data_IF_001586418107
#
_entry.id   IF_001586418107
#
_cell.length_a   1.000
_cell.length_b   1.000
_cell.length_c   1.000
_cell.angle_alpha   90.00
_cell.angle_beta   90.00
_cell.angle_gamma   90.00
#
_symmetry.space_group_name_H-M   'P 1'
#
loop_
_entity.id
_entity.type
_entity.pdbx_description
1 polymer ?
#
# COMPACT_ATOMS: atom_id res chain seq x y z
N UNK A 1 -22.10 -5.96 1.02
CA UNK A 1 -20.99 -5.62 0.84
C UNK A 1 -19.35 -6.12 0.85
N UNK A 2 -18.55 -6.59 -0.18
CA UNK A 2 -17.40 -6.97 0.49
C UNK A 2 -16.57 -6.16 0.78
N UNK A 3 -15.85 -6.41 1.61
CA UNK A 3 -14.99 -5.47 2.14
C UNK A 3 -13.85 -5.77 1.04
N UNK A 4 -12.99 -4.02 1.46
CA UNK A 4 -11.99 -3.54 0.79
C UNK A 4 -10.37 -4.61 1.26
N UNK A 5 -9.94 -4.62 0.57
CA UNK A 5 -8.76 -5.22 1.17
C UNK A 5 -7.48 -4.49 0.83
N UNK A 6 -7.16 -4.35 1.90
CA UNK A 6 -5.67 -3.41 1.68
C UNK A 6 -4.73 -3.93 2.74
N UNK A 7 -3.51 -3.93 1.62
CA UNK A 7 -2.39 -4.23 1.65
C UNK A 7 -1.31 -3.04 2.80
N UNK A 8 -0.88 -3.06 3.72
CA UNK A 8 0.04 -1.91 4.44
C UNK A 8 1.14 -2.48 4.68
N UNK A 9 2.21 -2.06 3.78
CA UNK A 9 3.67 -2.71 3.69
C UNK A 9 4.41 -1.35 4.61
N UNK A 10 5.02 -1.64 5.49
CA UNK A 10 5.93 -0.71 6.54
C UNK A 10 6.49 -1.39 7.74
N UNK A 11 7.74 -1.20 8.10
CA UNK A 11 8.70 -1.74 8.97
C UNK A 11 8.59 -0.98 10.24
N UNK A 12 7.91 0.21 10.22
CA UNK A 12 7.64 1.18 11.45
C UNK A 12 6.34 0.73 12.48
N UNK A 13 6.29 0.47 13.47
CA UNK A 13 4.74 -0.26 13.97
C UNK A 13 4.00 1.35 14.09
N UNK A 14 4.52 2.03 14.48
CA UNK A 14 4.24 3.64 14.95
C UNK A 14 2.78 4.15 14.04
N UNK A 15 4.01 3.29 12.72
CA UNK A 15 3.22 4.30 11.34
C UNK A 15 2.22 3.23 10.82
N UNK A 16 2.50 2.04 11.01
CA UNK A 16 1.27 1.65 11.07
C UNK A 16 0.08 1.64 11.79
N UNK A 17 0.35 1.70 13.05
CA UNK A 17 -0.56 2.10 14.36
C UNK A 17 -1.27 3.23 13.55
N UNK A 18 -1.00 4.39 12.96
CA UNK A 18 -1.31 5.39 12.78
C UNK A 18 -2.03 5.48 11.48
N UNK A 19 -1.70 4.59 10.79
CA UNK A 19 -2.06 4.38 9.24
C UNK A 19 -3.66 3.68 9.66
N UNK A 20 -3.82 2.46 10.58
CA UNK A 20 -5.17 1.55 10.55
C UNK A 20 -5.69 2.69 11.18
N UNK A 21 -5.62 3.36 12.42
CA UNK A 21 -6.12 4.80 13.06
C UNK A 21 -6.89 5.14 12.26
N UNK A 22 -6.46 5.88 11.26
CA UNK A 22 -6.95 6.71 10.37
C UNK A 22 -8.22 5.89 9.39
N UNK A 23 -7.25 4.60 8.79
CA UNK A 23 -8.27 4.28 7.89
C UNK A 23 -9.93 3.40 8.66
N UNK A 24 -9.68 3.51 9.94
CA UNK A 24 -10.70 2.59 11.01
C UNK A 24 -12.07 3.57 10.96
N UNK A 25 -11.90 5.30 10.37
CA UNK A 25 -12.35 6.26 11.18
C UNK A 25 -13.70 6.12 9.74
N UNK A 26 -13.81 5.70 8.81
CA UNK A 26 -14.57 6.28 7.73
C UNK A 26 -15.62 4.53 7.91
N UNK A 27 -16.57 4.82 7.17
CA UNK A 27 -17.77 4.16 7.18
C UNK A 27 -17.41 3.08 6.21
N UNK A 28 -16.41 2.78 5.57
CA UNK A 28 -16.06 2.00 4.30
C UNK A 28 -15.85 0.81 4.90
N UNK A 29 -16.56 -0.56 4.47
CA UNK A 29 -15.69 -1.37 5.30
C UNK A 29 -14.53 -2.35 4.56
N UNK A 30 -13.27 -1.72 5.36
CA UNK A 30 -11.69 -2.03 5.28
C UNK A 30 -11.56 -3.49 5.72
N UNK A 31 -10.34 -4.23 5.63
CA UNK A 31 -9.73 -5.29 6.11
C UNK A 31 -8.24 -4.72 5.56
N UNK A 32 -7.92 -4.29 6.59
CA UNK A 32 -6.39 -3.90 6.72
C UNK A 32 -5.24 -5.32 7.16
N UNK A 33 -4.18 -5.73 6.33
CA UNK A 33 -3.43 -6.71 6.58
C UNK A 33 -2.18 -5.61 6.47
N UNK A 34 -1.54 -6.35 7.20
CA UNK A 34 0.00 -5.57 7.07
C UNK A 34 1.08 -6.59 7.21
N UNK A 35 2.25 -6.10 6.84
CA UNK A 35 3.43 -7.11 6.51
C UNK A 35 4.67 -5.60 6.79
N UNK A 36 6.12 -6.34 6.83
CA UNK A 36 6.65 -5.48 7.45
C UNK A 36 8.25 -5.34 6.82
N UNK A 37 8.35 -5.90 5.58
CA UNK A 37 9.14 -5.95 4.48
C UNK A 37 8.69 -6.46 3.35
N UNK A 38 9.80 -6.27 2.58
CA UNK A 38 9.31 -6.84 1.30
C UNK A 38 9.49 -7.96 0.73
N UNK A 39 10.17 -8.62 1.45
CA UNK A 39 9.78 -10.28 0.98
C UNK A 39 8.75 -10.80 1.01
N UNK A 40 8.43 -9.86 2.48
CA UNK A 40 6.98 -11.02 3.12
C UNK A 40 5.77 -10.12 2.17
N UNK A 41 6.06 -8.94 1.74
CA UNK A 41 4.84 -8.20 0.94
C UNK A 41 4.75 -9.30 -0.65
N UNK A 42 5.65 -9.86 -1.26
CA UNK A 42 6.02 -10.30 -2.07
C UNK A 42 5.29 -11.85 -1.85
N UNK A 43 5.62 -12.23 -0.84
CA UNK A 43 4.87 -13.79 -0.32
C UNK A 43 3.44 -13.32 0.03
N UNK A 44 3.15 -12.46 0.25
CA UNK A 44 1.72 -12.43 0.57
C UNK A 44 0.83 -11.71 -0.36
N UNK A 45 1.81 -10.97 -1.63
CA UNK A 45 1.21 -11.17 -3.32
C UNK A 45 0.69 -12.27 -3.82
N UNK A 46 1.57 -13.26 -3.42
CA UNK A 46 2.20 -15.05 -4.36
C UNK A 46 1.57 -15.36 -3.69
N UNK A 47 1.03 -15.61 -2.68
CA UNK A 47 0.46 -16.35 -1.46
C UNK A 47 1.09 -17.24 -1.49
N UNK A 48 2.40 -17.38 -1.46
CA UNK A 48 3.37 -17.92 -1.04
C UNK A 48 3.49 -18.47 1.14
N UNK A 49 3.78 -19.50 1.43
CA UNK A 49 4.36 -19.78 2.74
C UNK A 49 4.48 -18.80 3.46
N UNK A 50 3.99 -18.00 4.69
CA UNK A 50 2.91 -18.49 5.36
C UNK A 50 0.95 -17.92 4.83
N UNK A 51 1.23 -17.27 3.74
CA UNK A 51 -0.18 -16.08 2.84
C UNK A 51 -0.55 -17.42 2.28
N UNK A 52 -0.45 -18.46 2.25
CA UNK A 52 -1.24 -19.27 0.83
C UNK A 52 -2.84 -18.73 0.94
N UNK A 53 -3.60 -18.89 1.84
CA UNK A 53 -4.81 -18.21 2.45
C UNK A 53 -5.12 -16.50 2.52
N UNK A 54 -3.94 -15.58 2.40
CA UNK A 54 -4.35 -14.38 2.21
C UNK A 54 -5.01 -14.29 0.65
N UNK A 55 -5.88 -12.98 0.92
CA UNK A 55 -6.92 -12.50 0.04
C UNK A 55 -5.67 -11.23 -0.65
N UNK A 56 -6.29 -11.23 -2.40
CA UNK A 56 -5.59 -10.57 -3.17
C UNK A 56 -6.07 -9.25 -2.58
N UNK A 57 -5.16 -8.27 -2.02
CA UNK A 57 -5.18 -7.05 -2.03
C UNK A 57 -6.07 -6.27 -3.23
N UNK A 58 -6.83 -5.10 -2.76
CA UNK A 58 -7.29 -3.85 -3.59
C UNK A 58 -6.16 -2.77 -3.96
N UNK A 59 -5.82 -2.72 -2.94
CA UNK A 59 -4.64 -1.79 -3.27
C UNK A 59 -3.46 -1.99 -2.07
N UNK A 60 -1.87 -1.28 -2.63
CA UNK A 60 -1.40 -1.70 -1.48
C UNK A 60 -0.86 -0.27 -0.90
N UNK A 61 -0.37 0.10 0.14
CA UNK A 61 0.31 1.13 0.70
C UNK A 61 1.70 0.83 0.96
N UNK A 62 2.58 1.57 0.49
CA UNK A 62 3.61 0.98 0.30
C UNK A 62 5.25 1.58 1.01
N UNK A 63 5.40 1.52 2.03
CA UNK A 63 6.59 2.45 2.34
C UNK A 63 7.92 1.86 1.63
N UNK A 64 8.66 2.85 1.39
CA UNK A 64 10.04 2.64 0.06
C UNK A 64 11.50 2.17 0.81
N UNK A 65 11.42 2.56 2.19
CA UNK A 65 13.05 2.15 2.68
C UNK A 65 12.45 1.41 4.23
N UNK A 66 12.40 0.04 3.32
CA UNK A 66 12.36 -1.60 4.40
C UNK A 66 13.72 -2.55 4.30
N UNK A 67 13.76 -3.04 5.72
CA UNK A 67 14.69 -4.36 5.02
C UNK A 67 14.32 -5.09 4.78
N UNK A 68 15.33 -6.22 4.33
CA UNK A 68 14.64 -7.14 3.33
C UNK A 68 14.23 -7.20 2.38
N UNK A 69 14.84 -6.46 0.92
CA UNK A 69 13.56 -5.71 0.04
C UNK A 69 13.24 -4.43 0.54
N UNK A 70 13.63 -3.34 -0.37
CA UNK A 70 12.64 -1.80 -0.13
C UNK A 70 11.78 -2.04 -1.12
N UNK A 71 10.97 -0.82 -0.72
CA UNK A 71 9.80 -0.58 -1.71
C UNK A 71 9.92 -0.37 -3.19
N UNK A 72 11.31 0.17 -3.71
CA UNK A 72 11.58 0.28 -5.24
C UNK A 72 11.20 -1.01 -5.96
N UNK A 73 11.96 -1.88 -5.18
CA UNK A 73 12.42 -3.14 -5.88
C UNK A 73 10.85 -4.40 -5.79
N UNK A 74 10.04 -3.98 -4.55
CA UNK A 74 8.28 -4.63 -4.89
C UNK A 74 7.99 -3.78 -5.83
N UNK A 75 7.65 -2.59 -5.82
CA UNK A 75 6.99 -2.26 -7.49
C UNK A 75 7.42 -2.85 -8.68
N UNK A 76 8.73 -2.66 -8.87
CA UNK A 76 9.49 -3.25 -9.90
C UNK A 76 9.10 -4.42 -10.09
N UNK A 77 9.28 -5.50 -8.93
CA UNK A 77 8.74 -7.00 -8.85
C UNK A 77 6.90 -6.85 -9.37
N UNK A 78 6.31 -6.54 -8.62
CA UNK A 78 5.04 -6.29 -9.20
C UNK A 78 4.56 -6.10 -10.28
N UNK A 79 5.06 -4.44 -10.90
CA UNK A 79 4.80 -4.76 -12.25
C UNK A 79 5.42 -5.12 -13.65
N UNK A 80 6.04 -6.13 -13.28
CA UNK A 80 7.09 -6.99 -14.06
C UNK A 80 6.40 -8.45 -13.57
N UNK A 81 5.54 -8.51 -12.59
CA UNK A 81 4.57 -9.64 -13.20
C UNK A 81 2.97 -9.60 -13.22
N UNK A 82 2.79 -10.80 -14.68
CA UNK A 82 1.46 -10.24 -15.13
C UNK A 82 0.56 -10.51 -14.47
N UNK A 83 0.54 -11.19 -13.27
CA UNK A 83 -0.65 -11.30 -12.58
C UNK A 83 -1.08 -10.03 -11.67
N UNK A 84 0.21 -9.15 -11.26
CA UNK A 84 0.08 -8.03 -10.31
C UNK A 84 0.30 -6.66 -11.08
N UNK A 85 0.72 -6.93 -12.08
CA UNK A 85 1.25 -5.42 -13.13
C UNK A 85 -0.15 -4.16 -12.82
N UNK A 86 -1.37 -4.84 -12.93
CA UNK A 86 -1.98 -3.68 -12.31
C UNK A 86 -2.96 -3.41 -11.21
N UNK A 87 -2.34 -4.32 -10.05
CA UNK A 87 -2.48 -3.53 -8.50
C UNK A 87 -2.08 -2.29 -8.23
N UNK A 88 -3.46 -1.52 -8.32
CA UNK A 88 -2.66 -0.18 -7.32
C UNK A 88 -1.88 -0.10 -6.13
N UNK A 89 -0.96 0.97 -6.67
CA UNK A 89 0.45 1.05 -5.32
C UNK A 89 -0.02 2.48 -5.31
N UNK A 90 -0.04 2.64 -3.65
CA UNK A 90 0.34 4.09 -3.29
C UNK A 90 1.74 4.12 -2.05
N UNK A 91 2.57 4.93 -2.78
CA UNK A 91 3.84 4.97 -2.17
C UNK A 91 3.31 5.94 -1.00
N UNK A 92 3.86 5.62 0.10
CA UNK A 92 3.28 6.39 1.88
C UNK A 92 4.84 6.37 2.46
N UNK A 93 5.78 7.16 2.48
CA UNK A 93 6.65 6.92 3.08
C UNK A 93 7.56 8.41 3.65
N UNK A 94 8.22 8.34 4.36
CA UNK A 94 9.42 9.39 4.99
C UNK A 94 9.84 9.83 3.89
N UNK A 95 10.69 9.31 2.86
CA UNK A 95 11.26 9.91 1.84
C UNK A 95 10.76 11.10 1.18
N UNK A 96 11.06 11.83 0.83
CA UNK A 96 10.95 12.85 0.24
C UNK A 96 12.00 13.02 -1.24
N UNK A 97 12.77 12.74 -1.49
CA UNK A 97 13.58 12.72 -2.31
C UNK A 97 13.14 13.00 -3.89
N UNK A 98 13.44 13.36 -4.77
CA UNK A 98 13.31 13.83 -5.92
C UNK A 98 13.57 12.45 -7.07
N UNK A 99 14.57 11.65 -6.54
CA UNK A 99 14.94 10.60 -7.21
C UNK A 99 14.29 9.70 -7.24
N UNK A 100 13.48 9.18 -5.72
CA UNK A 100 12.56 8.39 -5.57
C UNK A 100 11.60 8.41 -6.04
N UNK A 101 11.07 9.84 -5.99
CA UNK A 101 9.93 10.56 -6.32
C UNK A 101 9.55 9.95 -8.09
N UNK A 102 10.76 10.48 -8.72
CA UNK A 102 10.66 9.74 -10.35
C UNK A 102 11.44 8.66 -10.65
N UNK A 103 11.38 7.62 -9.77
CA UNK A 103 11.79 6.21 -9.93
C UNK A 103 10.19 5.54 -9.76
N UNK A 104 9.40 5.96 -8.63
CA UNK A 104 8.53 5.53 -8.41
C UNK A 104 7.43 5.61 -9.08
N UNK A 105 7.15 6.80 -9.92
CA UNK A 105 6.04 6.96 -11.03
C UNK A 105 7.11 6.31 -12.33
N UNK A 106 8.35 6.38 -12.63
CA UNK A 106 8.57 5.57 -14.29
C UNK A 106 8.31 4.17 -13.80
N UNK A 107 7.98 3.17 -12.36
CA UNK A 107 7.50 2.35 -12.22
C UNK A 107 6.39 2.13 -12.09
N UNK A 108 5.18 2.94 -12.58
CA UNK A 108 4.06 3.33 -12.82
C UNK A 108 3.42 3.09 -11.08
N UNK A 109 4.19 4.22 -9.60
CA UNK A 109 2.99 4.36 -8.82
C UNK A 109 1.95 4.95 -9.31
N UNK A 110 0.26 4.62 -8.51
CA UNK A 110 -0.94 4.84 -8.46
C UNK A 110 -0.54 6.69 -8.08
N UNK A 111 0.26 6.60 -6.96
CA UNK A 111 0.25 7.77 -6.03
C UNK A 111 1.87 7.74 -5.59
N UNK A 112 2.59 8.86 -5.28
CA UNK A 112 3.56 9.16 -4.06
C UNK A 112 3.30 9.90 -3.05
N UNK A 113 3.15 9.85 -2.03
CA UNK A 113 2.80 10.56 -0.96
C UNK A 113 3.93 10.61 0.34
N UNK A 114 4.28 11.69 0.53
CA UNK A 114 5.37 11.87 1.62
C UNK A 114 4.42 11.65 3.26
N UNK A 115 4.92 11.04 3.76
CA UNK A 115 4.27 10.93 5.32
C UNK A 115 4.08 12.57 6.36
N UNK A 116 3.21 12.60 6.91
CA UNK A 116 3.40 14.05 7.39
C UNK A 116 4.26 13.79 8.79
N UNK A 117 4.50 14.85 9.23
CA UNK A 117 5.36 14.69 10.71
C UNK A 117 4.18 14.76 11.45
N UNK A 118 3.46 14.86 11.41
CA UNK A 118 1.71 15.64 12.65
C UNK A 118 0.50 14.63 12.91
N UNK A 119 0.06 13.69 13.66
CA UNK A 119 -1.15 12.82 13.54
C UNK A 119 -2.09 13.63 12.26
N UNK A 120 -2.19 14.56 12.64
CA UNK A 120 -3.40 15.70 12.56
C UNK A 120 -3.23 15.46 10.56
N UNK A 121 -2.25 15.81 9.87
CA UNK A 121 -1.45 16.24 8.55
C UNK A 121 -1.53 14.62 8.05
N UNK A 122 -1.23 13.79 9.34
CA UNK A 122 -1.02 11.82 8.57
C UNK A 122 -2.92 11.76 8.45
N UNK A 123 -3.27 11.30 8.91
CA UNK A 123 -4.95 11.33 9.25
C UNK A 123 -5.72 12.27 7.52
N UNK A 124 -5.01 13.01 7.62
CA UNK A 124 -6.25 14.42 6.23
C UNK A 124 -5.40 13.64 5.15
N UNK A 125 -4.15 13.21 4.98
CA UNK A 125 -3.58 12.31 3.73
C UNK A 125 -4.17 11.29 3.44
N UNK A 126 -4.28 10.27 4.31
CA UNK A 126 -4.55 8.72 4.56
C UNK A 126 -6.20 8.90 4.04
N UNK A 127 -6.95 9.92 4.96
CA UNK A 127 -8.89 10.26 4.46
C UNK A 127 -8.63 10.51 3.48
N UNK A 128 -8.06 11.58 2.70
CA UNK A 128 -8.27 11.64 1.29
C UNK A 128 -7.48 10.61 0.30
N UNK A 129 -6.78 10.11 0.62
CA UNK A 129 -6.46 8.54 -0.58
C UNK A 129 -7.27 7.65 -0.12
N UNK A 130 -8.12 7.58 1.12
CA UNK A 130 -9.19 6.55 1.11
C UNK A 130 -10.43 7.14 0.60
N UNK A 131 -10.98 8.51 0.11
CA UNK A 131 -11.86 9.23 -0.05
C UNK A 131 -11.54 9.16 -1.70
N UNK A 132 -10.66 8.89 -2.09
CA UNK A 132 -10.32 9.07 -3.76
C UNK A 132 -10.30 7.85 -4.25
N UNK A 133 -9.62 7.21 -3.83
CA UNK A 133 -9.31 5.41 -4.44
C UNK A 133 -10.90 4.42 -4.17
N UNK A 134 -11.32 5.03 -3.21
CA UNK A 134 -12.74 4.09 -2.60
C UNK A 134 -13.93 4.19 -3.41
N UNK A 135 -13.96 5.95 -3.24
CA UNK A 135 -15.47 6.34 -3.52
C UNK A 135 -15.42 7.72 -4.92
N UNK A 136 -14.58 7.75 -5.28
CA UNK A 136 -14.42 8.70 -6.67
C UNK A 136 -13.91 7.83 -7.44
N UNK A 137 -13.01 6.90 -7.68
CA UNK A 137 -12.20 5.76 -8.40
C UNK A 137 -12.53 4.42 -8.51
N UNK A 138 -13.38 3.44 -9.13
CA UNK A 138 -13.99 2.65 -9.07
C UNK A 138 -12.29 1.74 -9.38
N UNK A 139 -12.46 0.86 -8.23
CA UNK A 139 -10.84 -0.29 -8.34
C UNK A 139 -11.33 -0.93 -9.33
N UNK A 140 -10.24 -1.64 -9.65
CA UNK A 140 -10.19 -3.22 -10.68
C UNK A 140 -10.92 -3.63 -9.65
N UNK A 141 -12.01 -5.30 -10.07
CA UNK A 141 -12.59 -6.08 -9.38
C UNK A 141 -11.35 -6.63 -9.17
N UNK A 142 -10.83 -7.40 -8.25
CA UNK A 142 -10.17 -8.83 -8.24
C UNK A 142 -11.38 -9.91 -8.92
N UNK A 143 -10.49 -10.47 -10.14
CA UNK A 143 -10.64 -11.44 -10.93
C UNK A 143 -11.61 -12.92 -10.07
N UNK A 144 -12.58 -12.69 -10.19
CA UNK A 144 -12.95 -14.07 -9.19
C UNK A 144 -13.80 -13.96 -8.15
#
# INVERSE_FOLDING_TARGET
MKPIHILLVDDDEADILLTRRALQRDKLLLEVHEVQNGEDCMAFLRKQPPYEDAPRPDIVLLDLNMPRMGGLEVLEAVRADPELRFLPIVILTTSSSDEDIVRSYNLNANCYITKPVNLSEFKRVIGSIEHFWFTVVRLPTSAG
#
